data_IF_064960425894
#
_entry.id   IF_064960425894
#
_cell.length_a   1.000
_cell.length_b   1.000
_cell.length_c   1.000
_cell.angle_alpha   90.00
_cell.angle_beta   90.00
_cell.angle_gamma   90.00
#
_symmetry.space_group_name_H-M   'P 1'
#
loop_
_entity.id
_entity.type
_entity.pdbx_description
1 polymer ?
#
# COMPACT_ATOMS: atom_id res chain seq x y z
N UNK A 1 -18.19 -8.83 6.79
CA UNK A 1 -16.93 -7.98 7.03
C UNK A 1 -15.78 -8.17 7.45
N UNK A 2 -15.53 -8.25 8.55
CA UNK A 2 -14.37 -8.71 9.68
C UNK A 2 -13.12 -9.66 8.79
N UNK A 3 -14.33 -11.40 8.12
CA UNK A 3 -13.43 -12.22 7.66
C UNK A 3 -12.71 -11.57 6.80
N UNK A 4 -13.47 -10.85 6.01
CA UNK A 4 -12.87 -10.74 4.63
C UNK A 4 -11.57 -9.57 4.91
N UNK A 5 -11.68 -8.90 6.12
CA UNK A 5 -10.57 -8.08 6.55
C UNK A 5 -9.38 -8.95 6.82
N UNK A 6 -9.64 -9.85 7.52
CA UNK A 6 -8.56 -11.26 8.28
C UNK A 6 -7.81 -11.88 7.12
N UNK A 7 -8.94 -12.05 5.54
CA UNK A 7 -8.45 -12.52 4.57
C UNK A 7 -7.02 -11.60 4.00
N UNK A 8 -7.66 -10.55 4.02
CA UNK A 8 -6.80 -9.69 3.35
C UNK A 8 -5.79 -9.43 3.89
N UNK A 9 -5.56 -9.26 5.19
CA UNK A 9 -4.54 -9.06 6.27
C UNK A 9 -3.72 -10.30 5.96
N UNK A 10 -4.19 -11.42 6.33
CA UNK A 10 -3.34 -12.84 5.97
C UNK A 10 -2.67 -12.49 4.89
N UNK A 11 -2.98 -11.87 3.33
CA UNK A 11 -2.58 -11.51 2.25
C UNK A 11 -1.39 -10.81 2.39
N UNK A 12 -1.49 -9.54 3.29
CA UNK A 12 -0.27 -8.64 3.59
C UNK A 12 0.81 -9.26 4.70
N UNK A 13 0.73 -9.79 4.94
CA UNK A 13 1.63 -10.58 5.75
C UNK A 13 2.50 -11.48 4.91
N UNK A 14 1.66 -12.74 4.01
CA UNK A 14 2.68 -13.13 3.51
C UNK A 14 3.25 -12.02 2.84
N UNK A 15 3.42 -10.77 2.11
CA UNK A 15 3.54 -9.88 1.09
C UNK A 15 5.10 -9.23 2.60
N UNK A 16 4.95 -9.39 3.46
CA UNK A 16 5.57 -8.44 3.79
C UNK A 16 7.01 -9.93 4.33
N UNK A 17 6.33 -11.00 4.37
CA UNK A 17 7.12 -12.23 4.78
C UNK A 17 8.26 -12.11 3.20
N UNK A 18 7.68 -11.93 2.45
CA UNK A 18 8.17 -12.34 1.19
C UNK A 18 9.47 -10.92 1.17
N UNK A 19 9.30 -9.74 1.13
CA UNK A 19 9.59 -8.72 1.11
C UNK A 19 11.03 -8.98 2.37
N UNK A 20 10.38 -9.44 3.06
CA UNK A 20 11.55 -9.66 4.36
C UNK A 20 12.65 -10.88 4.53
N UNK A 21 12.21 -11.54 3.35
CA UNK A 21 13.11 -12.56 2.75
C UNK A 21 14.35 -11.78 1.78
N UNK A 22 13.49 -10.93 0.61
CA UNK A 22 14.04 -10.96 -0.50
C UNK A 22 15.30 -9.87 0.23
N UNK A 23 15.06 -8.82 1.21
CA UNK A 23 15.96 -8.08 2.17
C UNK A 23 16.99 -8.71 2.61
N UNK A 24 16.73 -9.46 3.49
CA UNK A 24 17.51 -9.94 4.04
C UNK A 24 18.74 -10.59 3.26
N UNK A 25 18.38 -11.10 2.04
CA UNK A 25 18.97 -12.21 0.62
C UNK A 25 19.90 -11.14 0.14
N UNK A 26 19.42 -9.99 -0.16
CA UNK A 26 20.07 -8.98 -0.75
C UNK A 26 20.33 -7.42 -0.36
N UNK A 27 20.05 -7.32 0.93
CA UNK A 27 20.30 -5.76 1.19
C UNK A 27 19.56 -4.84 0.40
N UNK A 28 18.74 -5.08 -0.12
CA UNK A 28 17.51 -4.19 -0.70
C UNK A 28 16.81 -3.57 0.50
N UNK A 29 16.77 -2.29 0.41
CA UNK A 29 15.91 -1.20 1.64
C UNK A 29 15.85 -0.25 0.61
N UNK A 30 14.73 0.23 1.17
CA UNK A 30 14.12 1.75 0.80
C UNK A 30 15.36 3.02 2.27
N UNK A 31 15.99 3.86 1.53
CA UNK A 31 16.79 4.98 2.29
C UNK A 31 15.79 5.62 3.81
N UNK A 32 16.71 5.48 4.80
CA UNK A 32 16.15 6.22 5.71
C UNK A 32 15.56 7.27 5.86
N UNK A 33 14.18 7.62 6.12
CA UNK A 33 13.69 8.42 5.92
C UNK A 33 12.94 8.33 4.69
N UNK A 34 12.84 7.52 3.70
CA UNK A 34 12.00 7.06 2.70
C UNK A 34 10.87 7.31 2.66
N UNK A 35 9.87 8.44 2.30
CA UNK A 35 8.30 8.61 1.70
C UNK A 35 8.21 8.82 0.62
N UNK A 36 8.97 8.61 -0.24
CA UNK A 36 8.71 8.93 -1.60
C UNK A 36 7.81 8.26 -2.74
N UNK A 37 6.91 7.00 -2.05
CA UNK A 37 5.79 6.45 -2.43
C UNK A 37 4.56 7.11 -2.51
N UNK A 38 4.90 7.63 -1.25
CA UNK A 38 3.12 8.43 -0.46
C UNK A 38 3.16 9.58 -1.52
N UNK A 39 4.12 10.55 -1.79
CA UNK A 39 4.33 11.62 -2.58
C UNK A 39 3.50 11.26 -4.23
N UNK A 40 3.76 10.29 -4.72
CA UNK A 40 2.55 10.12 -6.10
C UNK A 40 1.66 10.29 -6.29
N UNK A 41 1.25 11.05 -6.95
CA UNK A 41 -0.32 11.59 -7.11
C UNK A 41 -1.25 10.63 -7.71
N UNK A 42 -0.77 9.69 -8.54
CA UNK A 42 -0.81 8.50 -9.06
C UNK A 42 -1.34 6.98 -8.46
N UNK A 43 -1.26 7.23 -7.17
CA UNK A 43 -1.46 6.04 -6.20
C UNK A 43 -2.73 5.48 -6.52
N UNK A 44 -2.71 4.31 -6.98
CA UNK A 44 -4.37 3.95 -6.88
C UNK A 44 -4.56 2.73 -6.10
N UNK A 45 -5.98 2.26 -6.00
CA UNK A 45 -6.03 1.08 -4.54
C UNK A 45 -7.28 0.53 -4.91
N UNK A 46 -7.64 -0.25 -4.88
CA UNK A 46 -9.15 -1.12 -4.65
C UNK A 46 -9.99 -0.19 -3.39
N UNK A 47 -10.66 0.08 -3.25
CA UNK A 47 -11.92 0.00 -1.77
C UNK A 47 -11.20 -0.99 -0.81
N UNK A 48 -11.88 -2.23 -1.21
CA UNK A 48 -11.58 -3.52 -0.47
C UNK A 48 -9.90 -3.72 0.15
N UNK A 49 -8.98 -3.45 -0.44
CA UNK A 49 -7.49 -3.33 -0.15
C UNK A 49 -7.96 -1.97 1.12
N UNK A 50 -8.18 -1.47 1.37
CA UNK A 50 -8.13 -0.53 2.22
C UNK A 50 -9.19 -0.19 3.20
N UNK A 51 -10.16 -1.06 3.09
CA UNK A 51 -10.62 -1.77 4.14
C UNK A 51 -10.54 -1.97 5.78
N UNK A 52 -8.89 -2.44 5.96
CA UNK A 52 -8.24 -3.06 7.21
C UNK A 52 -7.77 -1.54 7.96
N UNK A 53 -7.54 -0.51 7.11
CA UNK A 53 -6.65 0.86 7.47
C UNK A 53 -8.47 1.55 7.91
N UNK A 54 -8.98 1.36 7.47
CA UNK A 54 -10.35 2.49 7.43
C UNK A 54 -11.72 1.54 8.51
N UNK A 55 -11.17 0.49 9.11
CA UNK A 55 -11.33 -0.01 10.11
C UNK A 55 -10.89 0.45 11.53
N UNK A 56 -9.26 0.54 11.37
CA UNK A 56 -8.33 0.93 12.33
C UNK A 56 -9.03 2.35 12.57
N UNK A 57 -9.27 3.44 11.62
CA UNK A 57 -9.13 4.58 11.69
C UNK A 57 -10.71 4.81 12.43
N UNK A 58 -12.11 4.22 12.00
CA UNK A 58 -12.81 3.92 12.88
C UNK A 58 -12.96 3.71 14.25
N UNK A 59 -11.97 3.06 14.75
CA UNK A 59 -11.92 2.27 16.12
C UNK A 59 -11.00 3.22 16.87
N UNK A 60 -10.34 4.29 16.03
CA UNK A 60 -9.51 5.31 16.68
C UNK A 60 -10.61 6.47 17.14
N UNK A 61 -11.88 6.50 16.30
CA UNK A 61 -12.47 7.72 16.32
C UNK A 61 -11.93 8.72 15.55
N UNK A 62 -10.93 8.41 14.64
CA UNK A 62 -10.21 9.34 13.65
C UNK A 62 -11.25 9.34 11.83
N UNK A 63 -12.40 8.36 12.12
CA UNK A 63 -13.09 8.39 10.79
C UNK A 63 -13.16 10.14 10.22
N UNK A 64 -13.98 10.87 11.07
CA UNK A 64 -13.96 12.24 10.55
C UNK A 64 -13.40 13.26 10.07
N UNK A 65 -12.06 13.21 10.70
CA UNK A 65 -10.78 13.66 10.66
C UNK A 65 -10.17 13.09 9.32
N UNK A 66 -10.22 12.06 8.91
CA UNK A 66 -9.84 11.60 7.94
C UNK A 66 -10.63 11.49 6.45
N UNK A 67 -11.55 12.09 6.58
CA UNK A 67 -12.96 12.59 5.73
C UNK A 67 -12.66 13.74 5.51
N UNK A 68 -12.41 14.53 6.26
CA UNK A 68 -11.82 16.11 6.32
C UNK A 68 -10.92 16.22 5.63
N UNK A 69 -9.62 15.17 5.69
CA UNK A 69 -8.39 15.34 5.31
C UNK A 69 -8.41 15.05 3.25
N UNK A 70 -9.20 14.17 3.35
CA UNK A 70 -9.62 13.18 1.82
C UNK A 70 -10.54 14.33 1.04
N UNK A 71 -11.56 15.27 1.79
CA UNK A 71 -11.97 16.22 0.76
C UNK A 71 -11.25 17.73 0.86
N UNK A 72 -10.37 18.18 1.74
CA UNK A 72 -9.04 19.21 1.33
C UNK A 72 -8.45 18.56 0.53
N UNK A 73 -8.31 17.67 0.49
CA UNK A 73 -7.58 16.84 -1.06
C UNK A 73 -8.08 16.60 -1.87
N UNK A 74 -9.24 17.34 -2.61
CA UNK A 74 -10.12 17.12 -3.24
C UNK A 74 -10.10 15.56 -4.30
N UNK A 75 -9.92 14.79 -2.94
CA UNK A 75 -9.85 13.20 -3.19
C UNK A 75 -9.02 12.90 -4.08
N UNK A 76 -7.67 13.25 -4.43
CA UNK A 76 -6.94 13.36 -5.41
C UNK A 76 -5.55 13.74 -4.90
N UNK A 77 -4.45 13.65 -5.56
CA UNK A 77 -3.41 14.07 -5.41
C UNK A 77 -2.38 13.25 -4.25
N UNK A 78 -1.26 13.79 -3.62
CA UNK A 78 -0.60 13.37 -2.62
C UNK A 78 -1.43 12.92 -1.50
N UNK A 79 -1.20 10.91 -1.09
CA UNK A 79 -1.55 10.09 -0.19
C UNK A 79 -1.61 10.79 1.06
N UNK A 80 -2.74 11.39 1.67
CA UNK A 80 -3.53 11.76 2.82
C UNK A 80 -2.78 11.65 3.93
N UNK A 81 -2.37 10.39 4.04
CA UNK A 81 -1.65 9.71 4.91
C UNK A 81 -0.05 10.11 5.10
N UNK A 82 0.45 10.88 3.91
CA UNK A 82 1.97 11.36 3.53
C UNK A 82 2.14 11.78 5.08
N UNK A 83 2.95 11.60 5.77
CA UNK A 83 4.01 12.92 6.65
C UNK A 83 5.22 13.24 6.55
N UNK A 84 5.55 13.79 5.90
CA UNK A 84 6.68 15.01 5.69
C UNK A 84 7.74 14.78 6.44
N UNK A 85 8.98 14.89 6.76
CA UNK A 85 9.87 15.59 7.82
C UNK A 85 10.52 16.83 7.71
N UNK A 86 9.87 17.76 8.79
CA UNK A 86 10.32 18.89 8.61
C UNK A 86 11.83 19.11 8.31
N UNK A 87 12.54 18.78 9.37
CA UNK A 87 13.91 19.03 9.55
C UNK A 87 14.77 18.57 8.33
N UNK A 88 14.38 17.03 7.52
CA UNK A 88 15.33 16.87 6.54
C UNK A 88 14.22 17.28 4.96
N UNK A 89 14.54 18.05 4.70
CA UNK A 89 14.14 18.37 3.26
C UNK A 89 14.20 17.01 2.37
N UNK A 90 13.12 16.65 1.95
CA UNK A 90 13.18 15.49 0.55
C UNK A 90 12.62 13.90 1.68
N UNK A 91 12.85 14.20 3.08
CA UNK A 91 12.49 12.97 3.50
C UNK A 91 10.81 13.21 4.18
N UNK A 92 10.68 11.88 4.46
CA UNK A 92 9.29 11.70 4.86
C UNK A 92 8.66 10.03 5.08
N UNK A 93 7.72 9.85 5.34
CA UNK A 93 6.95 8.43 5.45
C UNK A 93 5.25 8.24 5.65
N UNK A 94 5.60 6.87 5.78
CA UNK A 94 4.05 6.97 5.88
C UNK A 94 3.14 6.60 7.05
N UNK A 95 2.12 7.90 7.70
CA UNK A 95 1.89 7.92 8.90
C UNK A 95 0.94 6.36 8.89
N UNK A 96 0.89 5.88 8.61
CA UNK A 96 -0.11 4.16 8.42
C UNK A 96 0.63 3.01 8.22
N UNK A 97 1.34 2.69 8.25
CA UNK A 97 2.74 2.27 7.38
C UNK A 97 1.99 0.83 7.55
N UNK A 98 1.98 0.01 9.17
CA UNK A 98 1.02 -0.96 9.19
C UNK A 98 0.18 -1.57 8.83
N UNK A 99 -0.95 -0.81 8.04
CA UNK A 99 -2.15 -0.95 7.37
C UNK A 99 -1.94 -0.39 6.18
N UNK A 100 -0.69 -0.36 5.07
CA UNK A 100 -0.69 0.19 3.49
C UNK A 100 -1.14 -1.17 3.08
N UNK A 101 -2.20 -0.55 2.11
CA UNK A 101 -2.58 -1.90 0.79
C UNK A 101 -1.45 -2.09 0.11
N UNK A 102 -1.47 -2.98 -0.94
CA UNK A 102 -0.93 -3.99 -0.85
C UNK A 102 0.19 -3.14 -2.08
N UNK A 103 -0.59 -2.31 -2.90
CA UNK A 103 0.36 -1.62 -4.19
C UNK A 103 1.59 -0.96 -2.87
N UNK A 104 0.97 -0.37 -2.20
CA UNK A 104 2.21 0.74 -1.06
C UNK A 104 3.02 -1.02 -0.31
N UNK A 105 3.05 -1.31 -0.48
CA UNK A 105 3.75 -2.70 0.52
C UNK A 105 4.80 -3.42 -1.20
N UNK A 106 4.32 -3.48 -2.22
CA UNK A 106 4.93 -4.03 -2.98
C UNK A 106 5.84 -3.15 -3.41
N UNK A 107 5.76 -1.94 -3.57
CA UNK A 107 6.21 -0.65 -4.31
C UNK A 107 7.97 -0.53 -4.20
N UNK A 108 8.64 -1.02 -5.04
CA UNK A 108 10.15 -0.82 -5.30
C UNK A 108 10.23 -2.14 -4.34
N UNK A 109 9.85 -3.20 -4.20
CA UNK A 109 10.07 -4.43 -3.94
C UNK A 109 9.60 -5.53 -4.56
N UNK A 110 8.72 -5.74 -5.62
CA UNK A 110 8.16 -6.74 -6.29
C UNK A 110 8.20 -6.83 -7.46
N UNK A 111 8.19 -8.25 -8.42
CA UNK A 111 8.90 -8.12 -9.44
C UNK A 111 7.14 -7.70 -9.92
N UNK A 112 7.63 -7.96 -11.97
CA UNK A 112 6.80 -7.93 -12.66
C UNK A 112 7.10 -9.01 -14.05
N UNK A 113 6.23 -9.56 -14.30
CA UNK A 113 6.59 -10.77 -15.36
C UNK A 113 6.22 -9.69 -17.06
N UNK A 114 7.42 -9.71 -17.49
CA UNK A 114 7.36 -9.04 -18.84
C UNK A 114 6.78 -9.98 -20.11
N UNK A 115 6.85 -9.04 -20.94
CA UNK A 115 5.98 -9.99 -22.10
C UNK A 115 6.74 -11.08 -22.31
N UNK A 116 7.77 -11.66 -22.41
CA UNK A 116 8.76 -12.57 -22.49
C UNK A 116 8.54 -13.67 -21.48
N UNK A 117 7.50 -13.40 -20.18
CA UNK A 117 7.45 -14.29 -19.50
C UNK A 117 9.09 -14.20 -18.17
N UNK A 118 9.64 -13.41 -18.55
CA UNK A 118 10.83 -13.01 -17.22
C UNK A 118 10.31 -11.93 -16.34
N UNK A 119 11.16 -12.39 -15.11
CA UNK A 119 10.50 -11.96 -14.11
C UNK A 119 11.51 -10.55 -13.72
N UNK A 120 11.08 -8.94 -13.33
CA UNK A 120 12.02 -8.21 -13.65
C UNK A 120 11.84 -7.47 -12.19
N UNK A 121 12.33 -6.52 -11.34
CA UNK A 121 12.11 -5.57 -10.34
C UNK A 121 11.72 -4.32 -10.62
N UNK A 122 9.92 -4.27 -9.74
CA UNK A 122 9.72 -2.86 -10.82
C UNK A 122 10.75 -1.77 -9.34
N UNK A 123 11.83 -1.79 -9.53
CA UNK A 123 12.76 -0.92 -8.56
C UNK A 123 11.85 0.62 -8.85
N UNK A 124 11.96 0.94 -7.23
CA UNK A 124 11.60 2.56 -7.71
C UNK A 124 12.62 3.53 -7.48
N UNK A 125 12.43 4.54 -8.33
CA UNK A 125 13.75 5.52 -9.02
C UNK A 125 14.91 6.02 -8.12
N UNK A 126 14.49 5.75 -6.49
CA UNK A 126 15.39 5.53 -5.55
C UNK A 126 16.17 4.57 -5.21
N UNK A 127 15.73 3.14 -5.66
CA UNK A 127 16.40 1.90 -5.47
C UNK A 127 17.79 2.53 -6.99
N UNK A 128 17.28 2.79 -7.65
CA UNK A 128 18.16 2.61 -9.38
C UNK A 128 18.95 3.99 -8.74
N UNK A 129 18.91 4.45 -8.14
CA UNK A 129 19.93 5.99 -8.16
C UNK A 129 20.85 5.34 -6.76
N UNK A 130 20.21 4.88 -5.62
CA UNK A 130 20.85 4.57 -4.51
C UNK A 130 21.44 3.18 -4.24
N UNK A 131 21.29 2.18 -4.73
CA UNK A 131 21.09 0.81 -4.75
C UNK A 131 21.61 -0.12 -5.94
N UNK A 132 22.07 0.85 -7.19
CA UNK A 132 22.26 0.35 -8.67
C UNK A 132 22.87 -1.13 -8.87
N UNK A 133 23.99 -1.58 -7.63
CA UNK A 133 24.98 -3.23 -7.69
C UNK A 133 24.00 -4.17 -6.89
N UNK A 134 23.27 -3.60 -5.76
CA UNK A 134 21.96 -4.82 -5.44
C UNK A 134 21.32 -5.16 -6.40
N UNK A 135 20.59 -3.70 -7.34
CA UNK A 135 19.46 -4.22 -8.04
C UNK A 135 20.35 -5.35 -9.03
N UNK A 136 21.81 -4.99 -9.55
CA UNK A 136 21.74 -6.21 -10.36
C UNK A 136 22.52 -7.45 -10.07
N UNK A 137 22.31 -7.88 -8.80
CA UNK A 137 22.40 -9.25 -8.34
C UNK A 137 21.45 -9.82 -7.31
N UNK A 138 20.35 -9.06 -7.76
CA UNK A 138 19.20 -9.53 -6.84
C UNK A 138 18.08 -10.83 -7.41
N UNK A 139 18.25 -11.25 -5.95
CA UNK A 139 17.46 -12.66 -6.26
C UNK A 139 16.04 -12.72 -7.05
N UNK A 140 15.48 -12.27 -7.89
CA UNK A 140 14.47 -11.81 -8.54
C UNK A 140 13.21 -12.75 -8.27
N UNK A 141 13.59 -13.85 -8.12
CA UNK A 141 13.03 -15.31 -7.69
C UNK A 141 12.25 -14.94 -5.92
N UNK A 142 12.67 -14.46 -5.21
CA UNK A 142 12.36 -13.99 -3.80
C UNK A 142 11.69 -12.76 -3.94
N UNK A 143 11.78 -12.14 -5.30
CA UNK A 143 10.84 -11.02 -4.89
C UNK A 143 9.28 -11.22 -5.17
N UNK A 144 8.05 -10.82 -4.17
CA UNK A 144 6.85 -10.87 -4.23
C UNK A 144 6.53 -10.48 -6.17
N UNK A 145 5.50 -11.13 -6.63
CA UNK A 145 4.90 -10.66 -8.02
C UNK A 145 3.86 -9.60 -7.97
N UNK A 146 3.77 -8.60 -8.32
CA UNK A 146 2.45 -7.79 -8.37
C UNK A 146 1.24 -8.67 -9.05
N UNK A 147 1.61 -9.16 -9.98
CA UNK A 147 0.14 -9.55 -10.92
C UNK A 147 -0.18 -11.26 -9.45
N UNK A 148 0.29 -11.52 -9.03
CA UNK A 148 0.01 -13.14 -8.18
C UNK A 148 -0.86 -12.46 -7.46
N UNK A 149 -0.22 -11.35 -6.50
CA UNK A 149 -1.05 -10.63 -5.49
C UNK A 149 -2.27 -9.48 -5.51
N UNK A 150 -2.41 -9.12 -6.79
CA UNK A 150 -2.98 -8.18 -7.16
C UNK A 150 -4.11 -9.25 -7.57
N UNK A 151 -4.21 -10.73 -8.13
CA UNK A 151 -5.04 -11.94 -8.50
C UNK A 151 -5.58 -12.49 -7.25
N UNK A 152 -4.62 -12.64 -6.34
CA UNK A 152 -4.96 -12.94 -5.14
C UNK A 152 -6.37 -12.30 -4.39
N UNK A 153 -6.27 -11.08 -4.29
CA UNK A 153 -6.83 -9.64 -3.75
C UNK A 153 -8.24 -9.92 -4.59
N UNK A 154 -8.11 -9.73 -5.42
CA UNK A 154 -9.21 -9.49 -6.63
C UNK A 154 -10.03 -10.77 -6.18
N UNK A 155 -9.83 -12.13 -6.29
CA UNK A 155 -10.15 -12.97 -5.93
C UNK A 155 -11.39 -12.85 -4.76
N UNK A 156 -10.80 -12.17 -3.80
CA UNK A 156 -11.55 -12.32 -2.29
C UNK A 156 -12.94 -11.84 -2.34
N UNK A 157 -12.90 -10.88 -3.44
CA UNK A 157 -13.88 -9.90 -3.93
C UNK A 157 -14.15 -9.16 -5.53
N UNK A 158 -14.84 -10.30 -6.47
CA UNK A 158 -14.39 -9.74 -7.48
C UNK A 158 -15.35 -8.48 -7.86
N UNK A 159 -16.52 -8.45 -7.50
CA UNK A 159 -17.41 -7.23 -7.83
C UNK A 159 -16.84 -5.95 -7.16
N UNK A 160 -15.66 -5.94 -6.11
CA UNK A 160 -15.16 -4.69 -5.24
C UNK A 160 -13.60 -4.51 -6.27
N UNK A 161 -13.19 -4.72 -7.38
CA UNK A 161 -11.85 -4.41 -7.82
C UNK A 161 -11.32 -3.45 -8.58
N UNK A 162 -12.63 -2.06 -8.60
CA UNK A 162 -11.95 -1.53 -9.38
C UNK A 162 -11.19 -0.03 -8.71
N UNK A 163 -10.22 0.02 -9.58
CA UNK A 163 -8.99 1.19 -9.12
C UNK A 163 -9.60 2.60 -9.31
N UNK A 164 -9.03 3.11 -7.89
CA UNK A 164 -9.62 4.35 -7.37
C UNK A 164 -8.59 4.98 -6.95
N UNK A 165 -8.29 6.42 -7.42
CA UNK A 165 -6.95 7.24 -6.52
C UNK A 165 -7.10 7.24 -5.14
N UNK A 166 -6.06 6.85 -4.39
CA UNK A 166 -6.20 6.31 -3.34
C UNK A 166 -6.97 6.86 -1.89
N UNK A 167 -7.29 8.53 -2.05
CA UNK A 167 -7.62 9.37 -1.37
C UNK A 167 -9.16 9.29 -1.23
N UNK A 168 -9.40 8.50 -2.75
CA UNK A 168 -10.69 8.47 -2.87
C UNK A 168 -11.22 6.63 -2.45
N UNK A 169 -10.69 5.72 -2.52
CA UNK A 169 -10.89 4.39 -2.46
C UNK A 169 -10.73 4.35 -0.59
N UNK A 170 -10.14 5.24 -0.02
CA UNK A 170 -10.15 5.36 1.42
C UNK A 170 -11.37 6.46 2.02
N UNK A 171 -11.99 7.22 1.59
CA UNK A 171 -13.22 8.15 1.94
C UNK A 171 -14.55 6.91 1.55
N UNK A 172 -14.32 6.21 0.63
CA UNK A 172 -15.35 5.14 0.35
C UNK A 172 -15.25 3.93 1.53
N UNK A 173 -14.15 3.70 1.45
CA UNK A 173 -13.75 3.19 2.50
C UNK A 173 -14.25 3.41 3.69
N UNK A 174 -13.85 4.45 4.53
CA UNK A 174 -14.29 4.99 5.53
C UNK A 174 -15.76 4.43 6.00
N UNK A 175 -16.28 5.67 5.19
CA UNK A 175 -17.33 5.66 5.10
C UNK A 175 -18.78 4.06 5.30
N UNK A 176 -18.15 3.31 4.51
CA UNK A 176 -18.64 1.64 4.31
C UNK A 176 -18.29 1.17 6.11
N UNK A 177 -17.41 1.51 6.02
CA UNK A 177 -17.02 1.05 7.56
C UNK A 177 -17.71 1.87 8.98
N UNK A 178 -17.67 3.14 8.60
CA UNK A 178 -18.64 3.71 9.60
C UNK A 178 -19.94 3.04 9.88
N UNK A 179 -20.67 3.12 8.59
CA UNK A 179 -22.19 3.24 8.37
C UNK A 179 -22.20 1.60 9.21
N UNK A 180 -21.65 0.45 8.94
CA UNK A 180 -21.97 -0.88 9.45
C UNK A 180 -21.63 -0.98 11.10
N UNK A 181 -20.80 -0.04 11.14
CA UNK A 181 -20.41 0.44 12.79
C UNK A 181 -22.02 0.35 13.76
N UNK A 182 -22.70 1.88 13.09
CA UNK A 182 -23.59 2.42 13.23
C UNK A 182 -24.64 1.46 13.30
N UNK A 183 -24.84 0.98 12.54
CA UNK A 183 -26.19 -0.24 12.38
C UNK A 183 -25.95 -1.63 13.56
N UNK A 184 -24.59 -1.41 13.99
CA UNK A 184 -24.02 -2.96 15.16
C UNK A 184 -24.62 -2.23 16.34
N UNK A 185 -24.52 -0.83 16.52
CA UNK A 185 -24.93 -0.03 17.81
C UNK A 185 -26.62 0.21 17.88
N UNK A 186 -27.30 -0.27 17.40
CA UNK A 186 -28.76 -0.46 17.24
C UNK A 186 -29.44 -2.00 17.43
#
# INVERSE_FOLDING_TARGET
MLELIDQINKIYRAIDQQIEVLQQASGLQCPSGCGKCCENPQVETTVLEVLPLALELVQRDEAEYWLEQAAHANHSGVCIFYQPDHLVAGNGRCGVYAWRPSLCRLFGFASITNKHGQSELAACKIHKQTMPEVLATLPIELAPNFSDYSMQLRNLNPDQSDLLPINTAMAIAINKVGLLRDYQDY
#
